data_IF_591281839774
#
_entry.id   IF_591281839774
#
_cell.length_a   1.000
_cell.length_b   1.000
_cell.length_c   1.000
_cell.angle_alpha   90.00
_cell.angle_beta   90.00
_cell.angle_gamma   90.00
#
_symmetry.space_group_name_H-M   'P 1'
#
loop_
_entity.id
_entity.type
_entity.pdbx_description
1 polymer ?
#
# COMPACT_ATOMS: atom_id res chain seq x y z
N UNK A 1 22.83 -10.40 -0.69
CA UNK A 1 23.33 -9.10 -0.29
C UNK A 1 23.60 -7.87 -0.54
N UNK A 2 23.61 -7.28 -2.19
CA UNK A 2 23.64 -6.44 -2.77
C UNK A 2 22.04 -6.20 -2.58
N UNK A 3 20.78 -7.11 -3.14
CA UNK A 3 19.20 -6.33 -3.06
C UNK A 3 19.06 -6.12 -1.47
N UNK A 4 19.41 -7.13 -0.55
CA UNK A 4 19.17 -6.70 0.94
C UNK A 4 19.20 -5.10 1.45
N UNK A 5 20.43 -4.67 1.04
CA UNK A 5 20.89 -3.77 1.30
C UNK A 5 20.04 -2.23 0.88
N UNK A 6 19.47 -2.50 -0.60
CA UNK A 6 19.00 -1.92 -1.19
C UNK A 6 17.61 -1.99 -0.64
N UNK A 7 16.79 -2.94 0.24
CA UNK A 7 15.65 -2.72 0.86
C UNK A 7 15.34 -2.26 2.55
N UNK A 8 16.89 -1.80 3.08
CA UNK A 8 17.02 -1.34 4.33
C UNK A 8 16.73 -2.55 4.99
N UNK A 9 16.40 -3.99 4.58
CA UNK A 9 16.00 -4.81 5.86
C UNK A 9 17.24 -5.57 6.63
N UNK A 10 17.25 -5.50 7.79
CA UNK A 10 17.48 -6.40 8.77
C UNK A 10 17.68 -7.83 8.19
N UNK A 11 19.21 -8.23 8.14
CA UNK A 11 19.26 -10.03 7.72
C UNK A 11 19.55 -10.85 9.02
N UNK A 12 19.54 -12.30 9.00
CA UNK A 12 19.97 -12.85 9.96
C UNK A 12 20.61 -14.34 9.19
N UNK A 13 21.74 -14.76 9.57
CA UNK A 13 22.30 -16.07 9.05
C UNK A 13 22.61 -17.06 10.41
N UNK A 14 22.87 -18.07 9.32
CA UNK A 14 23.05 -19.51 10.38
C UNK A 14 21.79 -19.91 11.05
N UNK A 15 20.68 -19.66 10.69
CA UNK A 15 19.33 -20.54 11.34
C UNK A 15 18.85 -21.56 9.91
N UNK A 16 17.94 -22.38 10.44
CA UNK A 16 17.20 -23.09 9.49
C UNK A 16 16.20 -22.56 9.13
N UNK A 17 16.02 -21.53 8.04
CA UNK A 17 14.95 -21.07 7.20
C UNK A 17 14.14 -21.77 6.72
N UNK A 18 14.07 -23.33 6.56
CA UNK A 18 13.61 -24.46 6.46
C UNK A 18 12.44 -24.65 7.27
N UNK A 19 12.54 -25.14 8.63
CA UNK A 19 11.85 -25.06 9.84
C UNK A 19 11.16 -23.68 10.08
N UNK A 20 11.84 -22.76 10.34
CA UNK A 20 11.27 -21.51 10.12
C UNK A 20 10.04 -20.94 9.63
N UNK A 21 9.97 -21.57 8.29
CA UNK A 21 9.05 -21.34 6.98
C UNK A 21 8.30 -22.15 6.97
N UNK A 22 8.16 -23.36 8.17
CA UNK A 22 7.24 -24.45 8.17
C UNK A 22 6.47 -24.12 9.60
N UNK A 23 6.99 -23.49 10.58
CA UNK A 23 6.10 -22.89 11.25
C UNK A 23 5.83 -21.67 11.45
N UNK A 24 6.06 -20.89 10.30
CA UNK A 24 4.75 -19.64 10.23
C UNK A 24 3.90 -19.96 9.15
N UNK A 25 4.36 -21.20 8.69
CA UNK A 25 3.06 -21.29 7.43
C UNK A 25 1.84 -22.56 8.63
N UNK A 26 2.48 -23.31 9.36
CA UNK A 26 1.47 -23.63 10.93
C UNK A 26 0.70 -22.78 11.41
N UNK A 27 1.46 -21.89 12.26
CA UNK A 27 1.03 -20.83 12.99
C UNK A 27 0.42 -19.56 12.62
N UNK A 28 1.17 -19.01 11.28
CA UNK A 28 0.97 -17.80 10.95
C UNK A 28 1.61 -16.77 11.45
N UNK A 29 1.96 -15.50 11.26
CA UNK A 29 2.97 -14.40 12.18
C UNK A 29 2.63 -14.36 13.59
N UNK A 30 3.77 -14.60 13.92
CA UNK A 30 4.20 -14.21 15.21
C UNK A 30 5.02 -13.81 16.27
N UNK A 31 5.37 -12.98 17.21
CA UNK A 31 6.53 -12.47 17.85
C UNK A 31 7.78 -13.14 17.50
N UNK A 32 8.50 -12.98 17.40
CA UNK A 32 10.20 -13.44 17.85
C UNK A 32 11.52 -12.74 18.20
N UNK A 33 11.95 -12.92 18.46
CA UNK A 33 13.45 -12.36 19.24
C UNK A 33 14.63 -13.15 18.97
N UNK A 34 15.96 -12.28 18.52
CA UNK A 34 17.38 -12.79 18.16
C UNK A 34 17.76 -13.05 20.18
N UNK A 35 18.18 -13.90 20.09
CA UNK A 35 19.13 -14.52 21.26
C UNK A 35 20.14 -14.66 21.50
N UNK A 36 21.07 -14.56 22.10
CA UNK A 36 22.66 -14.74 22.12
C UNK A 36 22.89 -16.22 23.23
N UNK A 37 24.10 -16.67 22.34
CA UNK A 37 24.35 -17.95 23.58
C UNK A 37 25.00 -17.19 24.70
N UNK A 38 23.35 -18.16 25.75
CA UNK A 38 23.51 -18.11 27.28
C UNK A 38 22.32 -17.11 27.96
N UNK A 39 21.54 -16.37 27.00
CA UNK A 39 20.35 -15.89 26.99
C UNK A 39 19.27 -16.92 27.78
N UNK A 40 18.21 -16.31 28.78
CA UNK A 40 17.76 -17.36 29.75
C UNK A 40 16.38 -17.31 28.75
N UNK A 41 16.03 -18.28 28.15
CA UNK A 41 14.88 -18.46 26.79
C UNK A 41 13.45 -18.25 27.72
N UNK A 42 13.46 -18.48 28.89
CA UNK A 42 12.41 -18.27 29.48
C UNK A 42 12.24 -16.92 30.09
N UNK A 43 12.86 -16.34 30.15
CA UNK A 43 13.39 -14.53 29.87
C UNK A 43 12.77 -13.62 28.97
N UNK A 44 13.26 -14.54 28.15
CA UNK A 44 13.20 -13.94 26.05
C UNK A 44 11.71 -14.22 26.27
N UNK A 45 11.32 -15.58 26.34
CA UNK A 45 9.61 -16.31 26.36
C UNK A 45 8.63 -14.86 27.36
N UNK A 46 8.82 -13.97 28.09
CA UNK A 46 8.13 -13.36 28.92
C UNK A 46 8.45 -11.97 28.72
N UNK A 47 9.71 -11.33 28.00
CA UNK A 47 9.86 -10.33 27.50
C UNK A 47 8.77 -10.60 25.96
N UNK A 48 8.68 -11.68 25.36
CA UNK A 48 7.93 -11.38 24.21
C UNK A 48 6.60 -11.94 24.30
N UNK A 49 6.07 -12.37 25.68
CA UNK A 49 4.55 -12.28 25.90
C UNK A 49 4.27 -10.98 26.62
N UNK A 50 4.95 -10.00 26.92
CA UNK A 50 4.30 -8.96 27.41
C UNK A 50 4.76 -7.86 27.03
N UNK A 51 5.72 -8.20 25.47
CA UNK A 51 5.82 -6.90 24.31
C UNK A 51 4.36 -6.53 23.60
N UNK A 52 3.92 -5.25 23.65
CA UNK A 52 2.82 -4.89 22.89
C UNK A 52 3.33 -4.60 21.56
N UNK A 53 3.17 -4.98 20.62
CA UNK A 53 3.13 -4.25 18.81
C UNK A 53 2.79 -2.68 18.65
N UNK A 54 3.65 -1.49 18.44
CA UNK A 54 3.20 -0.53 18.48
C UNK A 54 1.94 -0.28 17.28
N UNK A 55 1.40 0.63 17.74
CA UNK A 55 0.12 1.04 16.92
C UNK A 55 0.26 2.21 15.99
N UNK A 56 1.31 3.11 16.41
CA UNK A 56 1.86 4.21 15.31
C UNK A 56 2.70 4.05 14.30
N UNK A 57 2.54 3.26 13.40
CA UNK A 57 3.59 2.71 12.77
C UNK A 57 3.78 3.79 11.15
N UNK A 58 2.98 3.93 11.35
CA UNK A 58 2.70 4.98 10.32
C UNK A 58 3.61 6.42 10.64
N UNK A 59 3.21 6.72 11.76
CA UNK A 59 3.58 8.17 12.26
C UNK A 59 4.88 8.15 12.40
N UNK A 60 6.02 7.07 12.88
CA UNK A 60 6.70 6.68 12.41
C UNK A 60 8.15 6.53 11.77
N UNK A 61 7.01 6.25 10.37
CA UNK A 61 7.87 6.13 9.43
C UNK A 61 7.22 7.34 8.05
N UNK A 62 6.69 8.25 8.58
CA UNK A 62 5.55 9.24 7.70
C UNK A 62 6.66 10.56 7.60
N UNK A 63 6.90 11.14 6.63
CA UNK A 63 7.54 12.76 6.64
C UNK A 63 6.80 12.89 7.70
N UNK A 64 7.45 14.16 8.32
CA UNK A 64 6.71 15.22 9.14
C UNK A 64 6.94 16.48 8.63
N UNK A 65 7.16 16.85 7.48
CA UNK A 65 6.44 17.91 6.34
C UNK A 65 6.55 17.70 4.95
N UNK A 66 5.65 18.31 4.37
CA UNK A 66 5.83 18.37 3.28
C UNK A 66 7.28 19.02 1.95
N UNK A 67 7.35 17.91 0.98
CA UNK A 67 8.17 18.49 0.44
C UNK A 67 8.11 17.97 -1.11
N UNK A 68 8.70 19.02 -2.00
CA UNK A 68 8.64 18.77 -3.43
C UNK A 68 9.54 17.64 -4.01
N UNK A 69 9.12 17.14 -5.18
CA UNK A 69 9.81 16.23 -5.68
C UNK A 69 9.53 16.79 -7.55
N UNK A 70 10.56 17.66 -7.80
CA UNK A 70 9.61 19.05 -9.19
C UNK A 70 9.42 17.63 -10.26
N UNK A 71 8.88 18.04 -11.03
CA UNK A 71 8.20 17.52 -12.64
C UNK A 71 7.82 18.90 -13.22
N UNK A 72 7.70 18.46 -14.54
CA UNK A 72 6.94 19.83 -15.49
C UNK A 72 5.60 19.39 -16.06
N UNK A 73 5.01 18.08 -15.30
CA UNK A 73 3.30 17.30 -15.67
C UNK A 73 2.47 17.68 -14.92
N UNK A 74 1.75 17.26 -14.57
CA UNK A 74 0.48 16.52 -13.69
C UNK A 74 1.19 16.88 -12.15
N UNK A 75 0.72 17.82 -11.64
CA UNK A 75 0.43 18.14 -9.90
C UNK A 75 -0.13 16.66 -9.14
N UNK A 76 1.02 16.33 -8.53
CA UNK A 76 -0.14 14.82 -7.64
C UNK A 76 0.63 15.47 -6.33
N UNK A 77 -0.33 15.32 -5.31
CA UNK A 77 -0.45 15.38 -3.82
C UNK A 77 0.00 13.62 -3.31
N UNK A 78 1.15 13.43 -3.15
CA UNK A 78 1.06 11.65 -2.22
C UNK A 78 1.32 12.04 -0.70
N UNK A 79 0.52 11.54 -0.36
CA UNK A 79 0.37 11.25 1.28
C UNK A 79 1.18 10.19 1.33
N UNK A 80 2.09 10.47 2.18
CA UNK A 80 3.16 9.45 2.73
C UNK A 80 2.51 8.58 4.74
N UNK A 81 2.34 7.09 3.70
CA UNK A 81 2.36 6.52 5.07
C UNK A 81 2.70 5.62 5.48
N UNK A 82 4.46 5.74 5.00
CA UNK A 82 5.18 4.89 4.65
C UNK A 82 5.68 4.76 3.17
N UNK A 83 5.82 6.05 2.58
CA UNK A 83 6.28 6.16 1.00
C UNK A 83 8.01 5.13 0.63
N UNK A 84 7.85 4.44 -0.28
CA UNK A 84 8.86 3.30 -0.78
C UNK A 84 8.68 4.80 -1.85
N UNK A 85 10.71 5.27 -1.91
CA UNK A 85 10.87 6.17 -3.10
C UNK A 85 10.88 5.30 -4.56
N UNK A 86 10.22 4.20 -5.05
CA UNK A 86 10.08 3.15 -6.37
C UNK A 86 8.84 4.34 -6.73
N UNK A 87 7.51 4.84 -6.11
CA UNK A 87 6.86 5.15 -6.21
C UNK A 87 7.06 6.95 -6.78
N UNK A 88 8.13 7.64 -5.72
CA UNK A 88 8.15 9.04 -6.74
C UNK A 88 9.14 8.28 -7.97
N UNK A 89 9.99 7.33 -8.00
CA UNK A 89 10.53 7.56 -9.17
C UNK A 89 9.81 7.03 -10.69
N UNK A 90 8.99 6.19 -10.29
CA UNK A 90 7.61 5.70 -11.45
C UNK A 90 6.89 7.16 -12.02
N UNK A 91 6.52 8.22 -10.67
CA UNK A 91 6.00 9.31 -11.11
C UNK A 91 6.93 10.52 -11.81
N UNK A 92 7.96 10.76 -11.26
CA UNK A 92 9.10 11.16 -12.04
C UNK A 92 9.70 11.05 -13.67
N UNK A 93 9.54 9.01 -13.75
CA UNK A 93 9.93 8.94 -15.10
C UNK A 93 8.72 9.59 -16.16
N UNK A 94 7.47 9.55 -15.52
CA UNK A 94 6.05 10.42 -16.26
C UNK A 94 6.04 12.10 -16.13
N UNK A 95 7.43 12.69 -15.87
CA UNK A 95 7.23 14.24 -15.49
C UNK A 95 6.84 14.62 -14.86
N UNK A 96 5.90 13.77 -13.62
CA UNK A 96 5.25 14.69 -12.90
C UNK A 96 5.57 15.44 -11.46
N UNK A 97 4.77 16.81 -11.68
CA UNK A 97 5.23 17.49 -10.44
C UNK A 97 4.83 17.16 -9.24
N UNK A 98 5.67 16.28 -8.16
CA UNK A 98 4.96 15.44 -6.60
C UNK A 98 5.08 16.78 -5.64
N UNK A 99 4.25 16.65 -4.74
CA UNK A 99 4.26 17.01 -3.83
C UNK A 99 4.12 15.71 -2.60
N UNK A 100 5.37 15.25 -1.59
CA UNK A 100 4.93 14.50 -0.71
C UNK A 100 4.48 14.84 0.67
N UNK A 101 3.35 14.73 1.23
CA UNK A 101 2.92 15.62 2.42
C UNK A 101 2.44 14.14 3.21
N UNK A 102 2.91 14.70 4.85
CA UNK A 102 2.50 13.77 6.17
C UNK A 102 1.02 12.92 5.85
N UNK A 103 0.70 11.95 6.42
CA UNK A 103 -0.04 11.06 6.74
C UNK A 103 -1.19 11.95 7.22
N UNK A 104 -1.15 12.61 8.05
CA UNK A 104 -2.39 13.69 8.94
C UNK A 104 -3.05 14.71 8.31
N UNK A 105 -2.68 15.01 7.06
CA UNK A 105 -3.18 16.05 6.65
C UNK A 105 -4.10 15.80 6.13
N UNK A 106 -5.26 17.02 6.32
CA UNK A 106 -6.62 16.62 6.37
C UNK A 106 -6.86 17.10 4.61
N UNK A 107 -8.49 16.91 4.43
CA UNK A 107 -9.13 17.10 3.13
C UNK A 107 -8.66 18.33 2.48
N UNK A 108 -9.03 19.26 3.64
CA UNK A 108 -9.28 20.91 2.88
C UNK A 108 -7.56 21.07 2.46
N UNK A 109 -6.52 20.81 3.67
CA UNK A 109 -5.45 21.07 3.14
C UNK A 109 -4.97 20.56 1.60
N UNK A 110 -4.70 19.38 1.41
CA UNK A 110 -5.01 18.58 0.10
C UNK A 110 -5.76 19.61 -1.05
N UNK A 111 -7.24 19.92 -1.09
CA UNK A 111 -7.78 20.83 -2.07
C UNK A 111 -7.19 21.93 -1.84
N UNK A 112 -6.42 22.63 -0.85
CA UNK A 112 -5.96 24.02 -1.06
C UNK A 112 -4.93 24.03 -1.89
N UNK A 113 -4.39 22.70 -2.00
CA UNK A 113 -2.97 22.28 -2.57
C UNK A 113 -3.21 22.63 -4.77
N UNK A 114 -4.72 21.89 -4.80
CA UNK A 114 -4.95 22.24 -6.32
C UNK A 114 -4.05 21.24 -7.29
N UNK A 115 -4.18 19.70 -6.35
CA UNK A 115 -3.61 18.64 -7.36
C UNK A 115 -4.37 18.17 -8.34
N UNK A 116 -3.97 18.00 -9.42
CA UNK A 116 -4.72 17.22 -10.38
C UNK A 116 -4.89 15.55 -10.04
N UNK A 117 -4.32 15.04 -9.58
CA UNK A 117 -4.92 13.72 -8.58
C UNK A 117 -4.58 13.74 -7.01
N UNK A 118 -4.19 12.44 -6.34
CA UNK A 118 -3.80 11.97 -5.58
C UNK A 118 -3.68 10.87 -4.88
N UNK A 119 -1.75 10.47 -4.51
CA UNK A 119 -1.55 8.71 -4.95
C UNK A 119 -1.76 8.82 -3.05
N UNK A 120 -2.67 7.63 -2.59
CA UNK A 120 -2.31 7.35 -1.68
C UNK A 120 -0.79 6.22 -1.25
N UNK A 121 -0.30 6.36 -0.45
CA UNK A 121 1.17 5.18 -0.51
C UNK A 121 1.00 3.87 0.03
N UNK A 122 1.64 3.53 -0.07
CA UNK A 122 1.91 2.00 0.92
C UNK A 122 2.32 2.94 2.41
N UNK A 123 2.52 2.04 3.55
CA UNK A 123 2.60 1.85 4.33
C UNK A 123 2.48 0.66 5.43
N UNK A 124 3.30 0.48 6.52
CA UNK A 124 3.61 -0.12 7.45
C UNK A 124 2.16 -0.47 8.40
N UNK A 125 1.75 -1.64 9.29
CA UNK A 125 0.81 -1.64 10.22
C UNK A 125 -0.49 -2.41 10.06
N UNK A 126 -1.76 -1.93 10.76
CA UNK A 126 -3.18 -2.70 10.67
C UNK A 126 -3.53 -1.08 9.85
N UNK A 127 -4.24 -0.84 9.11
CA UNK A 127 -4.59 0.36 8.22
C UNK A 127 -6.19 0.49 9.15
N UNK A 128 -6.49 -0.16 10.23
CA UNK A 128 -7.22 0.36 10.94
C UNK A 128 -6.80 0.81 12.33
N UNK A 129 -5.70 1.34 12.39
CA UNK A 129 -4.70 2.02 13.30
C UNK A 129 -5.13 3.85 12.86
N UNK A 130 -4.86 4.40 11.58
CA UNK A 130 -5.37 4.97 10.74
C UNK A 130 -6.53 5.54 10.55
N UNK A 131 -7.55 6.13 11.54
CA UNK A 131 -8.62 6.37 11.13
C UNK A 131 -8.89 7.56 10.61
N UNK A 132 -8.11 8.58 10.91
CA UNK A 132 -8.32 9.91 10.29
C UNK A 132 -8.06 9.89 8.69
N UNK A 133 -7.01 9.41 8.67
CA UNK A 133 -7.37 8.86 6.61
C UNK A 133 -8.51 8.55 6.51
N UNK A 134 -9.33 7.86 7.02
CA UNK A 134 -10.86 7.53 6.19
C UNK A 134 -11.36 9.02 5.55
N UNK A 135 -11.05 10.01 6.97
CA UNK A 135 -12.04 11.01 6.99
C UNK A 135 -11.39 11.98 5.74
N UNK A 136 -9.91 12.14 5.59
CA UNK A 136 -9.46 12.88 4.22
C UNK A 136 -10.07 12.38 3.37
N UNK A 137 -9.82 10.59 2.79
CA UNK A 137 -10.15 9.88 1.80
C UNK A 137 -11.70 10.43 1.58
N UNK A 138 -12.65 10.18 1.97
CA UNK A 138 -13.94 11.01 2.19
C UNK A 138 -14.21 12.21 1.50
N UNK A 139 -13.13 13.10 2.23
CA UNK A 139 -13.52 14.64 1.83
C UNK A 139 -12.95 14.64 0.46
N UNK A 140 -11.90 13.90 -0.39
CA UNK A 140 -11.58 14.65 -1.43
C UNK A 140 -12.18 13.38 -2.56
N UNK A 141 -12.97 12.37 -2.12
CA UNK A 141 -13.41 11.52 -2.72
C UNK A 141 -14.39 12.23 -4.30
N UNK A 142 -14.82 11.76 -5.39
CA UNK A 142 -15.50 12.31 -6.40
C UNK A 142 -15.00 13.92 -6.61
N UNK A 143 -13.84 14.67 -5.88
CA UNK A 143 -13.46 16.28 -6.28
C UNK A 143 -12.01 16.09 -7.02
N UNK A 144 -11.22 15.09 -6.89
CA UNK A 144 -9.85 14.46 -7.37
C UNK A 144 -9.91 13.10 -7.72
N UNK A 145 -8.99 12.79 -8.66
CA UNK A 145 -8.66 11.91 -8.83
C UNK A 145 -7.35 10.90 -7.83
N UNK A 146 -8.12 9.97 -7.16
CA UNK A 146 -7.62 9.16 -6.54
C UNK A 146 -6.66 7.58 -6.80
N UNK A 147 -5.60 7.16 -6.61
CA UNK A 147 -4.92 6.19 -6.99
C UNK A 147 -4.03 5.53 -5.36
N UNK A 148 -4.23 4.37 -5.39
CA UNK A 148 -3.65 3.80 -3.76
C UNK A 148 -3.13 2.33 -3.94
N UNK A 149 -1.90 2.62 -3.43
CA UNK A 149 -1.30 1.27 -3.31
C UNK A 149 -0.88 0.80 -2.03
N UNK A 150 -1.06 -0.68 -1.97
CA UNK A 150 -0.69 -1.35 -0.18
C UNK A 150 -1.81 -1.19 0.62
N UNK A 151 -1.43 0.02 1.40
CA UNK A 151 -1.71 0.27 2.45
C UNK A 151 -2.96 1.70 2.00
N UNK A 152 -2.34 1.99 1.31
CA UNK A 152 -3.31 3.09 0.61
C UNK A 152 -4.33 2.62 -0.05
N UNK A 153 -4.49 1.19 -1.12
CA UNK A 153 -5.74 0.59 -1.16
C UNK A 153 -6.63 0.01 -0.01
N UNK A 154 -5.83 -0.30 0.86
CA UNK A 154 -6.62 -0.29 2.51
C UNK A 154 -7.39 0.64 2.61
N UNK A 155 -7.19 1.56 2.94
CA UNK A 155 -7.54 2.92 3.81
C UNK A 155 -8.43 3.44 2.73
N UNK A 156 -8.20 3.12 1.45
CA UNK A 156 -9.08 3.32 0.52
C UNK A 156 -10.46 2.99 0.40
N UNK A 157 -10.64 1.73 0.63
CA UNK A 157 -11.31 0.65 1.17
C UNK A 157 -12.18 0.82 1.99
N UNK A 158 -11.55 0.90 3.30
CA UNK A 158 -11.89 1.20 4.34
C UNK A 158 -13.38 2.30 4.46
N UNK A 159 -12.45 3.44 3.78
CA UNK A 159 -13.03 4.73 3.61
C UNK A 159 -14.28 4.87 2.64
N UNK A 160 -14.61 3.70 2.40
CA UNK A 160 -15.77 3.43 1.65
C UNK A 160 -16.45 2.38 2.10
N UNK A 161 -16.34 1.93 3.47
CA UNK A 161 -17.24 0.51 4.24
C UNK A 161 -16.67 -0.84 4.00
N UNK A 162 -16.12 -1.01 3.10
CA UNK A 162 -15.35 -2.23 3.30
C UNK A 162 -14.15 -2.77 4.77
N UNK A 163 -14.18 -4.00 4.85
CA UNK A 163 -13.47 -4.31 5.76
C UNK A 163 -12.18 -5.16 5.80
N UNK A 164 -10.75 -4.31 6.32
CA UNK A 164 -10.04 -5.40 6.21
C UNK A 164 -9.95 -6.70 7.26
N UNK A 165 -9.13 -7.56 7.02
CA UNK A 165 -9.17 -8.70 7.93
C UNK A 165 -7.39 -8.94 7.75
N UNK A 166 -6.51 -9.42 8.97
CA UNK A 166 -5.12 -10.00 9.18
C UNK A 166 -5.57 -11.27 8.66
N UNK A 167 -4.36 -11.59 7.48
CA UNK A 167 -3.93 -12.50 6.77
C UNK A 167 -2.96 -14.01 7.83
N UNK A 168 -3.24 -14.98 7.71
CA UNK A 168 -2.46 -16.02 8.65
C UNK A 168 -0.97 -15.51 8.53
N UNK A 169 -0.54 -15.32 7.28
CA UNK A 169 0.67 -15.07 7.09
C UNK A 169 1.31 -14.19 5.83
N UNK A 170 0.33 -13.59 5.66
CA UNK A 170 -0.14 -12.97 4.34
C UNK A 170 0.70 -13.04 2.89
N UNK A 171 0.99 -11.94 1.72
CA UNK A 171 1.49 -12.45 0.55
C UNK A 171 2.79 -11.49 0.57
N UNK A 172 4.51 -12.40 0.38
CA UNK A 172 5.56 -11.79 0.49
C UNK A 172 6.53 -12.44 -0.64
N UNK A 173 6.67 -11.82 -1.55
CA UNK A 173 7.70 -12.21 -2.84
C UNK A 173 7.01 -11.52 -3.74
N UNK A 174 7.89 -11.92 -4.91
CA UNK A 174 7.67 -10.99 -6.21
C UNK A 174 7.23 -11.97 -7.64
N UNK A 175 6.43 -13.30 -7.31
CA UNK A 175 6.01 -14.03 -7.57
C UNK A 175 4.77 -14.38 -7.67
N UNK A 176 3.90 -13.27 -6.73
CA UNK A 176 2.69 -13.89 -6.89
C UNK A 176 1.39 -13.22 -8.39
N UNK A 177 0.61 -14.24 -8.44
CA UNK A 177 0.29 -14.13 -10.12
C UNK A 177 -1.55 -13.20 -9.52
N UNK A 178 -1.15 -12.31 -10.00
CA UNK A 178 -2.39 -11.27 -9.91
C UNK A 178 -3.03 -11.16 -11.61
N UNK A 179 -4.61 -11.30 -11.36
CA UNK A 179 -5.33 -11.51 -12.69
C UNK A 179 -6.40 -9.52 -12.60
N UNK A 180 -6.41 -9.54 -13.66
CA UNK A 180 -7.36 -8.46 -14.10
C UNK A 180 -8.94 -9.49 -14.34
N UNK A 181 -9.83 -8.92 -14.05
CA UNK A 181 -10.89 -9.64 -14.18
C UNK A 181 -11.86 -9.08 -15.53
N UNK A 182 -11.53 -7.82 -16.03
CA UNK A 182 -11.94 -7.39 -16.98
C UNK A 182 -11.62 -7.85 -17.97
N UNK A 183 -10.33 -8.01 -18.29
CA UNK A 183 -9.12 -8.15 -19.52
C UNK A 183 -9.15 -9.87 -19.40
N UNK A 184 -8.77 -10.30 -18.28
CA UNK A 184 -8.53 -12.08 -17.65
C UNK A 184 -6.43 -11.77 -18.03
N UNK A 185 -5.95 -10.58 -17.97
CA UNK A 185 -4.41 -11.16 -17.69
C UNK A 185 -4.11 -10.67 -16.19
N UNK A 186 -2.96 -11.76 -16.68
CA UNK A 186 -2.13 -11.78 -15.30
C UNK A 186 -1.04 -11.20 -15.48
N UNK A 187 -0.46 -10.54 -14.32
CA UNK A 187 0.77 -10.07 -14.47
C UNK A 187 1.58 -10.61 -12.78
N UNK A 188 2.27 -10.86 -12.84
CA UNK A 188 3.31 -11.45 -11.49
C UNK A 188 3.79 -10.20 -10.75
N UNK A 189 3.29 -10.18 -9.51
CA UNK A 189 3.60 -8.55 -8.68
C UNK A 189 4.32 -8.93 -7.33
N UNK A 190 4.67 -7.87 -7.24
CA UNK A 190 5.83 -7.89 -6.14
C UNK A 190 4.81 -7.30 -4.71
N UNK A 191 4.18 -8.27 -3.68
CA UNK A 191 3.96 -8.28 -2.65
C UNK A 191 4.49 -7.87 -1.54
N UNK A 192 4.11 -7.10 -0.66
CA UNK A 192 4.88 -7.41 1.10
C UNK A 192 2.98 -6.57 1.99
N UNK A 193 2.60 -7.82 2.18
CA UNK A 193 1.40 -7.46 3.04
C UNK A 193 1.47 -8.08 3.87
N UNK A 194 0.68 -8.00 5.31
CA UNK A 194 -0.59 -9.09 5.95
C UNK A 194 -1.59 -8.40 6.31
N UNK A 195 -1.83 -7.65 5.99
CA UNK A 195 -4.06 -7.42 5.86
C UNK A 195 -4.18 -7.55 4.87
N UNK A 196 -5.37 -7.66 4.27
CA UNK A 196 -6.20 -8.15 2.82
C UNK A 196 -7.78 -7.45 3.31
N UNK A 197 -8.47 -6.75 1.86
CA UNK A 197 -9.92 -6.80 1.93
C UNK A 197 -10.73 -8.00 2.06
N UNK A 198 -11.65 -7.81 2.93
CA UNK A 198 -13.08 -8.95 3.11
C UNK A 198 -13.47 -8.95 1.72
N UNK A 199 -13.62 -9.63 0.76
CA UNK A 199 -14.66 -9.54 -0.12
C UNK A 199 -16.24 -9.28 -0.53
N UNK A 200 -16.33 -10.08 0.93
CA UNK A 200 -17.78 -10.16 1.28
C UNK A 200 -18.39 -9.06 2.08
N UNK A 201 -17.23 -8.02 2.38
CA UNK A 201 -17.37 -6.72 2.58
C UNK A 201 -17.82 -5.85 2.01
N UNK A 202 -17.35 -5.66 0.90
CA UNK A 202 -16.98 -4.38 -0.21
C UNK A 202 -18.56 -3.97 0.03
N UNK A 203 -18.74 -2.66 -0.41
CA UNK A 203 -19.93 -2.34 -0.67
C UNK A 203 -20.25 -1.94 -2.59
N UNK A 204 -21.33 -2.08 -2.65
CA UNK A 204 -21.73 -1.76 -4.18
C UNK A 204 -21.00 -0.64 -4.86
N UNK A 205 -20.64 0.47 -3.80
CA UNK A 205 -19.92 1.30 -4.58
C UNK A 205 -18.58 0.91 -5.37
N UNK A 206 -17.83 -0.04 -4.44
CA UNK A 206 -16.66 -0.65 -4.91
C UNK A 206 -16.85 -2.04 -5.81
N UNK A 207 -16.08 -1.98 -7.08
CA UNK A 207 -16.26 -2.98 -7.88
C UNK A 207 -14.58 -3.87 -7.74
N UNK A 208 -14.67 -5.02 -7.46
CA UNK A 208 -13.50 -5.48 -7.69
C UNK A 208 -12.45 -5.71 -9.39
N UNK A 209 -11.73 -5.09 -9.37
CA UNK A 209 -10.74 -5.23 -10.20
C UNK A 209 -9.28 -6.35 -10.71
N UNK A 210 -8.87 -6.59 -9.61
CA UNK A 210 -7.54 -7.38 -9.55
C UNK A 210 -7.95 -8.56 -8.39
N UNK A 211 -7.70 -9.97 -8.44
CA UNK A 211 -7.68 -10.50 -7.80
C UNK A 211 -5.99 -11.90 -7.67
N UNK A 212 -5.68 -12.01 -6.15
CA UNK A 212 -4.71 -12.89 -6.53
C UNK A 212 -5.01 -14.68 -7.17
N UNK A 213 -4.62 -15.02 -7.71
CA UNK A 213 -4.60 -16.13 -8.67
C UNK A 213 -5.13 -17.39 -7.83
N UNK A 214 -4.52 -17.99 -6.20
CA UNK A 214 -4.18 -19.26 -6.14
C UNK A 214 -5.28 -18.97 -4.59
N UNK A 215 -5.43 -17.76 -4.03
CA UNK A 215 -6.37 -17.30 -2.64
C UNK A 215 -7.45 -16.97 -2.94
N UNK A 216 -7.54 -15.95 -4.44
CA UNK A 216 -8.73 -15.21 -4.42
C UNK A 216 -9.31 -14.04 -3.53
N UNK A 217 -7.82 -13.54 -3.03
CA UNK A 217 -8.09 -12.45 -2.38
C UNK A 217 -8.00 -11.26 -3.04
N UNK A 218 -8.84 -10.08 -2.89
CA UNK A 218 -8.91 -8.99 -3.18
C UNK A 218 -7.63 -8.41 -3.81
N UNK A 219 -6.96 -8.16 -4.57
CA UNK A 219 -5.92 -7.41 -5.34
C UNK A 219 -5.94 -5.95 -5.65
N UNK A 220 -7.43 -5.41 -5.88
CA UNK A 220 -7.50 -3.92 -6.65
C UNK A 220 -9.33 -3.72 -6.48
N UNK A 221 -9.28 -2.74 -6.54
CA UNK A 221 -10.95 -2.21 -6.33
C UNK A 221 -10.62 -0.78 -7.02
N UNK A 222 -11.84 -0.35 -7.75
CA UNK A 222 -12.38 1.12 -8.32
C UNK A 222 -13.63 1.29 -7.68
N UNK A 223 -13.89 2.56 -7.73
CA UNK A 223 -14.96 2.94 -6.89
C UNK A 223 -15.68 3.54 -8.61
N UNK A 224 -17.15 3.38 -8.20
CA UNK A 224 -17.95 2.94 -9.60
C UNK A 224 -18.37 4.57 -9.94
N UNK A 225 -18.56 5.05 -9.27
CA UNK A 225 -18.98 6.79 -9.34
C UNK A 225 -17.61 7.74 -9.26
N UNK A 226 -16.96 7.35 -8.82
CA UNK A 226 -15.96 8.39 -8.54
C UNK A 226 -14.24 8.19 -9.29
N UNK A 227 -13.57 8.97 -9.78
CA UNK A 227 -12.72 8.71 -10.50
C UNK A 227 -10.84 8.30 -9.50
N UNK A 228 -11.24 6.93 -8.72
CA UNK A 228 -10.68 6.15 -7.77
C UNK A 228 -10.20 4.53 -8.29
N UNK A 229 -9.35 4.32 -7.83
CA UNK A 229 -8.74 2.94 -7.84
C UNK A 229 -7.68 2.69 -7.45
N UNK A 230 -7.17 1.21 -6.81
CA UNK A 230 -6.46 1.01 -5.84
C UNK A 230 -6.28 -0.50 -5.97
N UNK A 231 -5.04 -0.99 -5.72
CA UNK A 231 -3.94 -2.10 -5.98
C UNK A 231 -3.45 -2.60 -4.52
N UNK A 232 -3.24 -3.81 -4.24
CA UNK A 232 -3.05 -4.46 -2.93
C UNK A 232 -1.45 -4.58 -3.29
N UNK A 233 -1.16 -4.88 -4.51
CA UNK A 233 -0.06 -5.36 -4.77
C UNK A 233 0.97 -4.19 -5.42
N UNK A 234 2.23 -4.19 -5.32
CA UNK A 234 3.31 -2.97 -5.71
C UNK A 234 3.28 -2.59 -6.92
N UNK A 235 2.95 -1.82 -7.86
CA UNK A 235 3.26 -1.81 -9.26
C UNK A 235 4.55 -1.01 -9.15
N UNK A 236 5.56 -0.29 -8.39
CA UNK A 236 6.40 0.17 -8.59
C UNK A 236 7.61 -0.70 -8.49
N UNK A 237 7.27 -1.94 -8.24
CA UNK A 237 8.05 -3.50 -8.50
C UNK A 237 9.62 -3.13 -8.11
N UNK A 238 10.14 -2.48 -6.60
CA UNK A 238 11.68 -1.93 -6.28
C UNK A 238 11.67 -3.12 -5.01
N UNK A 239 12.15 -4.30 -5.23
CA UNK A 239 12.50 -5.10 -6.44
C UNK A 239 10.66 -5.77 -6.94
N UNK A 240 11.23 -6.18 -8.02
CA UNK A 240 10.35 -7.03 -8.24
C UNK A 240 9.48 -7.03 -10.07
N UNK A 241 9.11 -7.74 -10.56
CA UNK A 241 8.20 -7.52 -12.27
C UNK A 241 7.84 -6.30 -12.31
N UNK A 242 7.73 -5.65 -13.46
CA UNK A 242 7.62 -4.46 -13.95
C UNK A 242 6.22 -4.60 -14.75
N UNK A 243 5.71 -5.76 -14.35
CA UNK A 243 4.39 -6.11 -15.52
C UNK A 243 3.51 -4.91 -15.60
N UNK A 244 2.96 -4.69 -14.21
CA UNK A 244 1.53 -4.03 -13.80
C UNK A 244 2.22 -2.50 -13.55
N UNK A 245 3.48 -2.01 -14.29
CA UNK A 245 3.64 -0.35 -13.89
C UNK A 245 3.25 0.74 -14.74
N UNK A 246 2.09 -0.08 -15.92
CA UNK A 246 0.92 0.77 -16.62
C UNK A 246 -0.22 1.26 -15.55
N UNK A 247 -0.13 0.89 -14.77
CA UNK A 247 -0.95 1.55 -13.67
C UNK A 247 -1.12 2.93 -13.20
N UNK A 248 0.53 3.29 -13.23
CA UNK A 248 0.62 4.71 -12.91
C UNK A 248 0.51 5.35 -14.41
N UNK A 249 0.78 4.87 -15.78
CA UNK A 249 0.13 5.66 -16.90
C UNK A 249 -1.81 5.52 -16.77
N UNK A 250 -2.21 4.32 -16.29
CA UNK A 250 -3.88 4.26 -16.00
C UNK A 250 -4.30 5.41 -15.07
N UNK A 251 -3.20 5.83 -14.26
CA UNK A 251 -3.68 6.95 -13.07
C UNK A 251 -3.73 8.83 -13.82
N UNK A 252 -2.54 8.02 -14.54
CA UNK A 252 -2.64 9.45 -15.41
C UNK A 252 -3.54 9.76 -16.68
N UNK A 253 -4.40 9.02 -17.32
CA UNK A 253 -4.89 8.93 -18.33
C UNK A 253 -6.75 9.05 -17.23
N UNK A 254 -6.66 8.63 -16.10
CA UNK A 254 -7.86 8.71 -15.42
C UNK A 254 -7.71 10.61 -14.71
N UNK A 255 -6.83 10.82 -14.88
CA UNK A 255 -6.56 12.73 -14.03
C UNK A 255 -7.32 13.40 -15.37
N UNK A 256 -6.60 12.86 -16.65
CA UNK A 256 -7.19 13.76 -18.15
C UNK A 256 -8.56 13.34 -18.39
N UNK A 257 -9.07 12.41 -17.89
CA UNK A 257 -10.53 11.97 -18.28
C UNK A 257 -11.24 12.51 -17.67
N UNK A 258 -10.98 13.18 -16.06
CA UNK A 258 -11.52 13.87 -15.25
C UNK A 258 -11.59 15.59 -15.79
N UNK A 259 -10.66 15.81 -16.14
CA UNK A 259 -10.11 17.28 -16.25
C UNK A 259 -10.92 17.61 -17.76
N UNK A 260 -11.02 16.60 -18.41
CA UNK A 260 -11.66 17.01 -19.81
C UNK A 260 -13.19 16.84 -19.35
N UNK A 261 -13.67 16.02 -18.91
CA UNK A 261 -15.12 16.08 -18.44
C UNK A 261 -15.71 17.25 -17.75
N UNK A 262 -14.81 17.59 -16.62
CA UNK A 262 -15.16 18.65 -15.79
C UNK A 262 -15.28 20.04 -17.01
N UNK A 263 -14.04 20.02 -17.74
CA UNK A 263 -13.98 21.42 -18.61
C UNK A 263 -15.35 21.69 -19.44
N UNK A 264 -16.38 20.27 -19.83
CA UNK A 264 -17.37 20.46 -20.25
C UNK A 264 -19.04 20.90 -19.68
N UNK A 265 -18.62 20.50 -18.30
CA UNK A 265 -19.76 21.21 -17.38
C UNK A 265 -19.18 22.57 -16.91
#
# INVERSE_FOLDING_TARGET
>A
LRRQRQMCIRDSSGIDTRALTKIIRQHGTMKATLASPGDSIEHLQDQLRATVLPTNNIEQVSTKTAYPAPGVGKNIVLVDFGLKHSILREFSKRDCNVTVVPHDITAEEILHLNPDGVMLSNGPGNPEDVPYALDMIRGIQGKIPIFGICMGHQLFSLANGAKAYKMKFGHRGFNHAVREIATGRVDFTSQNHGYAIDRESLPDCLMVTHEEINDKSVEGVRHRDFPAFSVQFHPDAAPGPHDASYLFDEFLELIDAFQAENARR
#
